data_IF_897358858866
#
_entry.id   IF_897358858866
#
_cell.length_a   1.000
_cell.length_b   1.000
_cell.length_c   1.000
_cell.angle_alpha   90.00
_cell.angle_beta   90.00
_cell.angle_gamma   90.00
#
_symmetry.space_group_name_H-M   'P 1'
#
loop_
_entity.id
_entity.type
_entity.pdbx_description
1 polymer ?
#
# COMPACT_ATOMS: atom_id res chain seq x y z
N UNK A 1 -3.27 43.71 -22.25
CA UNK A 1 -3.83 43.13 -21.11
C UNK A 1 -4.09 41.53 -21.28
N UNK A 2 -3.42 40.27 -20.62
CA UNK A 2 -2.39 40.58 -19.48
C UNK A 2 -2.10 39.07 -19.97
N UNK A 3 -0.70 38.78 -20.13
CA UNK A 3 0.26 37.41 -19.39
C UNK A 3 0.40 36.43 -19.89
N UNK A 4 1.06 36.15 -20.49
CA UNK A 4 1.94 34.15 -20.52
C UNK A 4 2.52 34.22 -19.28
N UNK A 5 2.31 34.33 -18.12
CA UNK A 5 3.29 34.32 -16.80
C UNK A 5 2.61 32.93 -16.16
N UNK A 6 3.71 32.07 -15.66
CA UNK A 6 3.73 30.99 -14.86
C UNK A 6 2.77 29.62 -14.62
N UNK A 7 3.75 29.45 -15.33
CA UNK A 7 3.67 26.98 -15.53
C UNK A 7 4.90 27.17 -14.83
N UNK A 8 6.20 28.00 -14.24
CA UNK A 8 7.27 27.41 -13.50
C UNK A 8 6.74 28.03 -12.19
N UNK A 9 6.33 28.92 -11.84
CA UNK A 9 6.61 29.67 -10.51
C UNK A 9 5.78 28.43 -9.61
N UNK A 10 4.67 27.81 -10.07
CA UNK A 10 3.95 26.92 -9.19
C UNK A 10 4.86 25.52 -9.15
N UNK A 11 6.13 25.32 -9.91
CA UNK A 11 6.85 23.78 -9.93
C UNK A 11 8.16 24.36 -8.64
N UNK A 12 8.25 25.15 -8.46
CA UNK A 12 9.19 25.54 -7.23
C UNK A 12 8.78 26.19 -5.73
N UNK A 13 7.59 26.21 -5.61
CA UNK A 13 6.80 26.39 -4.54
C UNK A 13 6.31 25.13 -3.94
N UNK A 14 6.34 24.29 -5.28
CA UNK A 14 6.28 22.79 -4.53
C UNK A 14 7.41 21.97 -3.86
N UNK A 15 8.41 22.52 -4.42
CA UNK A 15 9.40 21.99 -3.91
C UNK A 15 10.07 21.77 -2.72
N UNK A 16 9.52 23.10 -2.00
CA UNK A 16 10.07 23.38 -0.54
C UNK A 16 9.11 22.83 0.65
N UNK A 17 7.46 22.68 -0.13
CA UNK A 17 6.82 21.94 0.84
C UNK A 17 6.83 20.67 0.53
N UNK A 18 7.47 19.82 -0.45
CA UNK A 18 7.49 18.53 -0.77
C UNK A 18 9.13 17.87 0.15
N UNK A 19 10.02 18.77 0.36
CA UNK A 19 10.81 18.55 1.15
C UNK A 19 10.51 18.18 2.73
N UNK A 20 10.07 19.02 3.12
CA UNK A 20 9.21 18.66 4.77
C UNK A 20 7.97 17.63 5.09
N UNK A 21 7.60 17.15 3.47
CA UNK A 21 6.68 15.97 3.51
C UNK A 21 7.30 14.62 3.05
N UNK A 22 8.70 14.65 2.92
CA UNK A 22 9.79 13.95 2.53
C UNK A 22 10.08 13.22 4.06
N UNK A 23 10.52 14.57 4.53
CA UNK A 23 11.31 14.12 5.91
C UNK A 23 10.33 13.56 6.58
N UNK A 24 8.87 13.81 7.17
CA UNK A 24 7.64 12.96 7.89
C UNK A 24 7.68 12.09 7.25
N UNK A 25 7.86 11.49 5.76
CA UNK A 25 7.68 10.11 5.16
C UNK A 25 8.25 9.21 5.62
N UNK A 26 9.53 9.31 5.50
CA UNK A 26 10.67 9.34 5.79
C UNK A 26 10.83 8.37 7.68
N UNK A 27 10.33 9.20 8.41
CA UNK A 27 10.43 9.22 9.97
C UNK A 27 9.31 8.11 10.01
N UNK A 28 8.26 8.39 9.47
CA UNK A 28 6.95 7.53 9.57
C UNK A 28 7.29 6.15 9.05
N UNK A 29 8.08 5.76 7.66
CA UNK A 29 9.05 5.00 7.39
C UNK A 29 9.85 3.72 8.44
N UNK A 30 10.75 5.12 9.16
CA UNK A 30 11.59 4.22 9.87
C UNK A 30 10.81 3.83 11.32
N UNK A 31 9.63 4.80 11.81
CA UNK A 31 9.33 4.17 12.55
C UNK A 31 8.08 2.98 12.74
N UNK A 32 7.80 2.61 11.25
CA UNK A 32 7.08 1.74 10.53
C UNK A 32 7.88 -0.04 10.69
N UNK A 33 9.64 0.51 10.16
CA UNK A 33 10.50 -0.41 9.81
C UNK A 33 10.83 -0.90 11.48
N UNK A 34 11.15 0.01 12.62
CA UNK A 34 11.46 -0.57 13.84
C UNK A 34 10.50 -0.73 14.29
N UNK A 35 9.32 -1.69 14.16
CA UNK A 35 7.83 -1.86 14.68
C UNK A 35 7.85 -3.35 14.32
N UNK A 36 8.01 -4.36 15.21
CA UNK A 36 7.86 -5.80 14.39
C UNK A 36 6.42 -5.97 14.68
N UNK A 37 5.93 -6.62 13.76
CA UNK A 37 4.51 -6.61 13.69
C UNK A 37 3.87 -7.91 14.10
N UNK A 38 2.93 -8.07 15.12
CA UNK A 38 3.02 -9.26 15.46
C UNK A 38 1.78 -9.55 14.69
N UNK A 39 1.69 -11.45 14.55
CA UNK A 39 1.23 -12.11 13.71
C UNK A 39 -0.45 -11.78 13.59
N UNK A 40 -0.84 -11.67 14.37
CA UNK A 40 -2.48 -10.75 14.28
C UNK A 40 -2.76 -9.58 13.69
N UNK A 41 -1.92 -8.85 14.05
CA UNK A 41 -2.21 -7.14 13.43
C UNK A 41 -1.38 -7.33 11.90
N UNK A 42 -0.41 -8.48 11.48
CA UNK A 42 -0.27 -8.50 10.09
C UNK A 42 -1.38 -8.85 9.39
N UNK A 43 -2.23 -9.84 9.47
CA UNK A 43 -3.09 -10.59 9.28
C UNK A 43 -4.47 -9.54 9.16
N UNK A 44 -4.55 -8.59 10.31
CA UNK A 44 -5.39 -7.42 10.11
C UNK A 44 -5.34 -6.33 8.82
N UNK A 45 -4.28 -6.18 9.02
CA UNK A 45 -4.06 -5.09 7.66
C UNK A 45 -3.92 -5.50 6.69
N UNK A 46 -3.92 -6.66 6.52
CA UNK A 46 -3.62 -7.46 5.16
C UNK A 46 -5.37 -7.99 4.84
N UNK A 47 -6.38 -7.94 5.87
CA UNK A 47 -7.55 -8.05 5.84
C UNK A 47 -8.11 -7.02 5.38
N UNK A 48 -8.15 -5.88 5.50
CA UNK A 48 -8.40 -4.54 5.55
C UNK A 48 -8.06 -4.18 4.41
N UNK A 49 -6.81 -4.59 3.83
CA UNK A 49 -6.56 -3.91 2.36
C UNK A 49 -7.25 -4.81 1.12
N UNK A 50 -7.33 -5.89 1.54
CA UNK A 50 -8.57 -7.55 0.56
C UNK A 50 -9.64 -6.90 0.48
N UNK A 51 -9.96 -6.20 1.80
CA UNK A 51 -11.88 -5.60 1.91
C UNK A 51 -11.80 -4.21 0.95
N UNK A 52 -11.25 -3.13 1.55
CA UNK A 52 -11.00 -2.13 0.34
C UNK A 52 -10.55 -2.38 -0.93
N UNK A 53 -10.17 -3.57 -1.64
CA UNK A 53 -10.11 -3.62 -3.10
C UNK A 53 -10.85 -4.36 -3.47
N UNK A 54 -11.28 -5.36 -3.05
CA UNK A 54 -12.38 -6.41 -3.61
C UNK A 54 -14.03 -5.84 -2.72
N UNK A 55 -14.11 -5.79 -1.76
CA UNK A 55 -15.45 -5.90 -1.09
C UNK A 55 -15.49 -7.12 0.19
N UNK A 56 -16.74 -6.82 0.40
CA UNK A 56 -16.49 -8.41 1.70
C UNK A 56 -17.80 -9.56 0.98
N UNK A 57 -17.59 -9.55 -0.45
CA UNK A 57 -18.88 -10.26 -0.78
C UNK A 57 -17.58 -11.27 -1.12
N UNK A 58 -16.97 -11.26 -1.81
CA UNK A 58 -15.91 -12.24 -2.96
C UNK A 58 -14.40 -11.71 -3.01
N UNK A 59 -13.53 -12.26 -2.59
CA UNK A 59 -12.03 -11.84 -2.23
C UNK A 59 -11.16 -13.22 -2.71
N UNK A 60 -10.54 -12.75 -4.04
CA UNK A 60 -10.00 -13.71 -5.50
C UNK A 60 -8.75 -14.47 -4.46
N UNK A 61 -8.16 -13.80 -3.77
CA UNK A 61 -6.85 -14.11 -2.90
C UNK A 61 -6.93 -14.03 -1.95
N UNK A 62 -6.54 -14.84 -0.58
CA UNK A 62 -6.09 -14.66 1.12
C UNK A 62 -5.18 -14.17 1.59
N UNK A 63 -5.26 -13.33 2.58
CA UNK A 63 -4.64 -13.25 3.44
C UNK A 63 -3.25 -13.39 3.44
N UNK A 64 -2.99 -14.73 3.61
CA UNK A 64 -1.45 -15.48 3.03
C UNK A 64 -1.16 -14.97 1.99
N UNK A 65 -1.79 -14.93 0.92
CA UNK A 65 -1.48 -15.03 -0.70
C UNK A 65 -1.00 -13.38 -0.90
N UNK A 66 -1.06 -12.56 -0.39
CA UNK A 66 -1.00 -11.58 -0.43
C UNK A 66 0.21 -10.41 0.99
N UNK A 67 0.25 -11.51 1.68
CA UNK A 67 1.11 -11.33 2.89
C UNK A 67 2.94 -12.48 2.50
N UNK A 68 2.98 -13.01 1.47
CA UNK A 68 3.87 -13.68 0.43
C UNK A 68 4.43 -12.67 -0.46
N UNK A 69 5.84 -12.38 0.19
CA UNK A 69 6.41 -11.53 -0.49
C UNK A 69 7.09 -12.61 -1.56
N UNK A 70 7.16 -11.44 -3.19
CA UNK A 70 7.54 -12.32 -4.48
C UNK A 70 9.24 -12.71 -4.21
N UNK A 71 10.14 -12.29 -3.53
CA UNK A 71 11.71 -12.74 -3.21
C UNK A 71 11.90 -13.55 -1.72
N UNK A 72 12.21 -14.15 -2.14
CA UNK A 72 12.33 -15.89 -0.40
C UNK A 72 12.83 -14.14 0.71
N UNK A 73 14.02 -13.55 -0.24
CA UNK A 73 14.90 -12.60 0.82
C UNK A 73 14.09 -11.36 1.57
N UNK A 74 13.03 -10.91 0.94
CA UNK A 74 12.44 -9.84 1.24
C UNK A 74 11.37 -10.05 2.66
N UNK A 75 11.25 -11.20 3.64
CA UNK A 75 10.61 -11.38 4.70
C UNK A 75 10.91 -10.61 5.70
N UNK A 76 10.60 -9.82 5.55
CA UNK A 76 10.12 -8.44 6.93
C UNK A 76 9.36 -9.02 8.05
N UNK A 77 9.83 -8.65 9.19
CA UNK A 77 8.79 -9.10 10.25
C UNK A 77 8.20 -7.80 10.79
N UNK A 78 8.80 -6.58 10.30
CA UNK A 78 8.04 -4.76 10.74
C UNK A 78 7.11 -4.82 10.20
N UNK A 79 6.75 -3.70 10.14
CA UNK A 79 5.19 -3.13 9.46
C UNK A 79 5.57 -2.67 8.51
N UNK A 80 6.75 -2.42 8.34
CA UNK A 80 6.81 -1.84 6.93
C UNK A 80 7.13 -2.63 5.76
N UNK A 81 7.60 -3.70 5.73
CA UNK A 81 7.96 -4.60 4.80
C UNK A 81 6.37 -5.28 5.12
N UNK A 82 5.90 -5.51 6.04
CA UNK A 82 4.53 -6.24 5.68
C UNK A 82 3.25 -5.48 4.54
N UNK A 83 3.45 -3.99 4.60
CA UNK A 83 2.53 -2.79 3.63
C UNK A 83 3.02 -3.03 2.67
N UNK A 84 4.77 -2.98 2.64
CA UNK A 84 5.69 -3.08 0.86
C UNK A 84 5.19 -4.28 0.16
N UNK A 85 4.76 -5.60 0.97
CA UNK A 85 4.70 -6.72 0.84
C UNK A 85 3.04 -6.72 0.33
N UNK A 86 1.95 -6.00 0.70
CA UNK A 86 0.98 -6.09 0.52
C UNK A 86 0.26 -5.19 -0.93
N UNK A 87 1.37 -3.68 -0.61
CA UNK A 87 1.36 -2.86 -1.98
C UNK A 87 1.73 -3.56 -3.14
N UNK A 88 2.86 -4.46 -2.79
CA UNK A 88 3.14 -4.50 -4.02
C UNK A 88 2.63 -5.82 -4.94
N UNK A 89 1.89 -6.98 -4.26
CA UNK A 89 1.35 -7.81 -4.68
C UNK A 89 -0.04 -7.32 -5.04
N UNK A 90 -0.48 -6.14 -4.41
CA UNK A 90 -2.26 -5.82 -5.09
C UNK A 90 -1.77 -5.00 -6.50
N UNK A 91 -0.88 -3.72 -6.29
CA UNK A 91 -0.79 -3.15 -7.26
C UNK A 91 -0.44 -4.20 -8.72
N UNK A 92 0.74 -5.21 -8.22
CA UNK A 92 1.52 -5.87 -9.71
C UNK A 92 0.73 -7.29 -9.99
N UNK A 93 -0.71 -7.24 -9.20
CA UNK A 93 -1.26 -8.50 -9.54
C UNK A 93 -0.46 -10.08 -9.76
N UNK A 94 -0.94 -11.47 -10.90
CA UNK A 94 -0.46 -12.61 -11.01
C UNK A 94 -0.66 -13.00 -9.59
N UNK A 95 -1.19 -12.73 -8.35
CA UNK A 95 -1.22 -13.98 -7.44
C UNK A 95 -2.52 -14.63 -8.17
N UNK A 96 -1.99 -16.00 -7.74
CA UNK A 96 -2.82 -17.15 -7.92
C UNK A 96 -4.10 -17.49 -7.04
N UNK A 97 -5.52 -17.47 -7.43
CA UNK A 97 -6.40 -16.72 -7.08
C UNK A 97 -7.60 -17.91 -7.29
N UNK A 98 -8.76 -17.71 -7.02
CA UNK A 98 -10.25 -17.91 -7.11
C UNK A 98 -11.35 -17.11 -7.80
N UNK A 99 -12.05 -17.28 -8.44
CA UNK A 99 -13.15 -16.84 -8.91
C UNK A 99 -14.38 -17.11 -7.95
N UNK A 100 -15.56 -16.17 -7.71
CA UNK A 100 -16.73 -16.31 -6.68
C UNK A 100 -17.23 -18.01 -7.28
N UNK A 101 -17.00 -18.59 -8.82
CA UNK A 101 -17.21 -19.76 -9.22
C UNK A 101 -16.24 -21.14 -9.00
N UNK A 102 -15.42 -20.44 -8.35
CA UNK A 102 -14.45 -21.24 -7.92
C UNK A 102 -12.92 -21.92 -8.73
N UNK A 103 -13.28 -21.06 -10.16
CA UNK A 103 -12.47 -21.08 -10.99
C UNK A 103 -10.79 -20.85 -10.96
N UNK A 104 -9.69 -21.26 -11.07
CA UNK A 104 -8.28 -20.54 -10.96
C UNK A 104 -8.48 -19.76 -11.48
N UNK A 105 -7.86 -18.19 -10.97
CA UNK A 105 -7.66 -17.46 -11.62
C UNK A 105 -6.10 -17.04 -11.69
N UNK A 106 -5.54 -15.40 -12.09
CA UNK A 106 -4.65 -14.71 -11.53
C UNK A 106 -5.53 -13.00 -10.95
N UNK A 107 -4.72 -12.58 -10.48
CA UNK A 107 -5.20 -11.10 -10.00
C UNK A 107 -4.47 -10.21 -11.26
N UNK A 108 -5.55 -9.52 -11.40
CA UNK A 108 -4.70 -7.99 -12.46
C UNK A 108 -4.06 -7.55 -12.10
N UNK A 109 -2.77 -6.75 -12.58
CA UNK A 109 -2.30 -5.08 -11.96
C UNK A 109 -2.95 -4.55 -12.40
N UNK A 110 -3.05 -3.15 -11.76
CA UNK A 110 -3.74 -1.76 -11.57
C UNK A 110 -2.58 -1.46 -12.47
N UNK A 111 -3.30 -0.96 -13.54
CA UNK A 111 -2.94 0.43 -14.65
C UNK A 111 -3.65 1.33 -14.67
N UNK A 112 -4.40 1.46 -14.03
CA UNK A 112 -5.38 3.17 -13.74
C UNK A 112 -4.24 3.47 -12.70
N UNK A 113 -3.49 4.92 -12.52
CA UNK A 113 -2.83 5.97 -12.05
C UNK A 113 -3.80 5.86 -10.41
N UNK A 114 -4.97 6.80 -11.16
CA UNK A 114 -6.41 7.15 -10.31
C UNK A 114 -6.07 5.56 -9.30
N UNK A 115 -6.58 4.67 -9.80
CA UNK A 115 -7.17 3.45 -9.06
C UNK A 115 -5.56 3.48 -7.89
N UNK A 116 -3.99 3.05 -8.81
CA UNK A 116 -3.18 3.17 -7.94
C UNK A 116 -3.17 4.09 -6.75
N UNK A 117 -3.13 5.45 -6.85
CA UNK A 117 -3.12 6.57 -5.85
C UNK A 117 -4.15 6.13 -5.26
N UNK A 118 -5.00 5.97 -5.13
CA UNK A 118 -5.77 5.51 -4.48
C UNK A 118 -5.64 4.34 -3.56
N UNK A 119 -5.59 3.25 -3.84
CA UNK A 119 -5.18 2.30 -3.13
C UNK A 119 -3.84 2.39 -2.22
N UNK A 120 -2.74 2.97 -2.76
CA UNK A 120 -1.44 2.83 -1.71
C UNK A 120 -1.48 4.49 -0.41
N UNK A 121 -2.43 5.05 -0.84
CA UNK A 121 -3.22 6.33 -0.48
C UNK A 121 -3.98 5.50 1.00
N UNK A 122 -4.87 4.48 0.56
CA UNK A 122 -5.70 3.85 2.00
C UNK A 122 -4.41 2.82 2.22
N UNK A 123 -3.70 2.10 1.86
CA UNK A 123 -3.12 1.37 2.44
C UNK A 123 -1.73 1.81 3.67
N UNK A 124 -1.45 3.35 3.11
CA UNK A 124 -0.28 4.03 3.94
C UNK A 124 -1.12 4.30 5.09
N UNK A 125 -2.39 5.21 4.99
CA UNK A 125 -3.52 5.04 6.39
C UNK A 125 -3.42 4.33 7.20
N UNK A 126 -3.82 3.16 6.56
CA UNK A 126 -4.08 1.77 7.36
C UNK A 126 -2.77 1.27 8.51
N UNK A 127 -1.58 1.54 7.43
CA UNK A 127 -0.61 1.41 8.61
C UNK A 127 -0.21 2.43 9.13
N UNK A 128 0.06 3.85 8.84
CA UNK A 128 0.20 4.35 10.25
C UNK A 128 -1.42 4.48 11.28
N UNK A 129 -2.05 4.17 10.98
CA UNK A 129 -3.49 3.71 12.20
C UNK A 129 -2.61 2.53 12.41
N UNK A 130 -2.60 1.51 12.24
CA UNK A 130 -1.95 0.62 13.31
C UNK A 130 -0.62 0.71 13.48
N UNK A 131 0.24 1.75 13.29
CA UNK A 131 1.79 1.97 14.11
C UNK A 131 0.90 2.72 15.28
N UNK A 132 0.11 3.50 15.07
CA UNK A 132 -0.61 4.69 16.13
C UNK A 132 -1.01 3.89 17.53
N UNK A 133 -1.74 2.63 16.61
CA UNK A 133 -2.19 2.09 18.09
C UNK A 133 -1.98 0.85 18.78
N UNK A 134 -0.19 0.79 17.69
CA UNK A 134 0.42 -0.52 18.63
C UNK A 134 1.41 0.06 19.22
N UNK A 135 1.78 1.61 19.33
CA UNK A 135 2.54 2.47 20.08
C UNK A 135 2.03 2.60 21.11
#
# INVERSE_FOLDING_TARGET
MPHRGNVVDRVIEGAYEVVGVFDRIEEKRDAMQSLVLPPPARQALAQAALTYRYGDEHQPVTTADILTPRRREDYGKDLWSAYQTIQENMLKGGISGRSARGKRIHTHAIHSIDTDIKLNRALWVMAETLLESLR
#
